data_IF_781032798937
#
_entry.id   IF_781032798937
#
_cell.length_a   1.000
_cell.length_b   1.000
_cell.length_c   1.000
_cell.angle_alpha   90.00
_cell.angle_beta   90.00
_cell.angle_gamma   90.00
#
_symmetry.space_group_name_H-M   'P 1'
#
loop_
_entity.id
_entity.type
_entity.pdbx_description
1 polymer ?
#
# COMPACT_ATOMS: atom_id res chain seq x y z
N UNK A 1 -21.21 10.19 -4.49
CA UNK A 1 -20.05 10.57 -3.93
C UNK A 1 -18.86 10.19 -5.26
N UNK A 2 -17.81 10.93 -5.96
CA UNK A 2 -17.10 10.88 -6.90
C UNK A 2 -16.03 10.25 -6.49
N UNK A 3 -15.51 8.64 -7.46
CA UNK A 3 -14.11 7.98 -6.85
C UNK A 3 -13.21 8.67 -7.50
N UNK A 4 -13.32 9.96 -7.46
CA UNK A 4 -12.41 10.90 -8.48
C UNK A 4 -10.37 10.20 -8.23
N UNK A 5 -10.31 8.96 -8.41
CA UNK A 5 -8.88 8.11 -8.40
C UNK A 5 -7.59 8.98 -9.33
N UNK A 6 -8.44 9.71 -10.60
CA UNK A 6 -7.88 9.79 -11.41
C UNK A 6 -6.67 11.17 -11.51
N UNK A 7 -5.65 10.98 -11.01
CA UNK A 7 -4.44 12.10 -11.35
C UNK A 7 -3.60 12.01 -12.88
N UNK A 8 -4.15 12.76 -13.84
CA UNK A 8 -3.35 13.26 -15.06
C UNK A 8 -1.54 13.77 -14.88
N UNK A 9 -0.88 13.22 -15.53
CA UNK A 9 0.34 14.07 -15.96
C UNK A 9 0.41 15.75 -15.97
N UNK A 10 0.15 16.98 -15.12
CA UNK A 10 -0.01 17.98 -15.36
C UNK A 10 0.88 18.52 -16.38
N UNK A 11 1.65 17.43 -16.94
CA UNK A 11 2.79 18.40 -18.13
C UNK A 11 1.91 18.63 -19.16
N UNK A 12 1.12 16.63 -19.72
CA UNK A 12 0.29 16.56 -20.76
C UNK A 12 -1.04 16.73 -20.54
N UNK A 13 -1.27 17.00 -19.39
CA UNK A 13 -3.22 16.78 -19.30
C UNK A 13 -3.56 16.03 -18.87
N UNK A 14 -3.15 14.60 -19.19
CA UNK A 14 -3.25 13.39 -20.05
C UNK A 14 -2.60 12.35 -19.26
N UNK A 15 -3.00 11.15 -19.02
CA UNK A 15 -2.33 9.83 -18.15
C UNK A 15 -1.33 9.23 -19.49
N UNK A 16 -0.45 10.25 -19.85
CA UNK A 16 0.63 10.06 -21.08
C UNK A 16 1.89 10.82 -20.36
N UNK A 17 3.14 10.35 -20.74
CA UNK A 17 4.32 10.82 -20.51
C UNK A 17 4.80 11.92 -21.58
N UNK A 18 5.71 12.67 -21.39
CA UNK A 18 5.61 13.56 -22.34
C UNK A 18 6.85 12.75 -23.61
N UNK A 19 6.94 14.18 -24.52
CA UNK A 19 7.84 13.33 -25.48
C UNK A 19 9.29 12.74 -24.84
N UNK A 20 9.65 11.91 -25.37
CA UNK A 20 11.33 11.37 -24.81
C UNK A 20 11.04 10.77 -23.84
N UNK A 21 10.20 10.41 -23.17
CA UNK A 21 9.69 9.67 -21.88
C UNK A 21 8.82 8.42 -22.10
N UNK A 22 9.73 7.28 -21.29
CA UNK A 22 8.52 6.10 -21.51
C UNK A 22 7.72 6.20 -19.77
N UNK A 23 6.25 5.68 -20.19
CA UNK A 23 5.70 5.44 -18.82
C UNK A 23 5.63 4.24 -18.20
N UNK A 24 6.17 4.45 -16.82
CA UNK A 24 6.98 3.03 -16.16
C UNK A 24 5.65 2.92 -15.48
N UNK A 25 5.22 1.15 -15.42
CA UNK A 25 4.04 0.90 -14.27
C UNK A 25 4.73 0.72 -12.66
N UNK A 26 4.17 1.72 -11.59
CA UNK A 26 5.09 1.79 -10.48
C UNK A 26 4.15 0.46 -9.68
N UNK A 27 2.89 0.93 -9.68
CA UNK A 27 2.11 -0.54 -8.71
C UNK A 27 1.08 0.02 -9.68
N UNK A 28 0.03 -1.39 -9.43
CA UNK A 28 -1.56 -1.54 -9.42
C UNK A 28 -1.90 -2.69 -8.28
N UNK A 29 -3.74 -1.82 -8.31
CA UNK A 29 -3.95 -2.84 -7.06
C UNK A 29 -5.32 -2.71 -7.50
N UNK A 30 -6.29 -3.28 -6.39
CA UNK A 30 -7.96 -2.93 -6.07
C UNK A 30 -7.98 -1.98 -4.85
N UNK A 31 -9.18 -0.93 -5.23
CA UNK A 31 -9.92 -0.21 -4.08
C UNK A 31 -11.28 -0.62 -3.61
N UNK A 32 -11.34 -0.68 -2.52
CA UNK A 32 -12.79 -0.87 -2.22
C UNK A 32 -13.62 -0.22 -1.33
N UNK A 33 -14.36 0.33 -1.68
CA UNK A 33 -15.10 1.36 -0.87
C UNK A 33 -17.02 0.79 -0.52
N UNK A 34 -17.52 1.35 0.31
CA UNK A 34 -18.96 1.08 0.73
C UNK A 34 -19.59 2.60 1.36
N UNK A 35 -20.57 2.13 0.49
CA UNK A 35 -21.58 3.30 0.76
C UNK A 35 -22.77 3.10 1.68
N UNK A 36 -23.62 3.55 2.28
CA UNK A 36 -24.99 3.41 2.79
C UNK A 36 -25.86 4.42 2.38
N UNK A 37 -27.28 3.87 1.47
CA UNK A 37 -27.93 4.44 0.59
C UNK A 37 -29.37 4.34 1.36
N UNK A 38 -29.98 5.35 2.02
CA UNK A 38 -31.11 5.00 3.16
C UNK A 38 -32.31 5.84 2.20
N UNK A 39 -32.93 5.10 2.36
CA UNK A 39 -34.29 5.42 1.68
C UNK A 39 -35.48 5.34 2.57
N UNK A 40 -35.92 6.36 2.59
CA UNK A 40 -37.20 6.37 3.70
C UNK A 40 -38.52 6.30 2.56
N UNK A 41 -39.72 5.72 3.28
CA UNK A 41 -41.47 5.39 2.11
C UNK A 41 -42.27 5.95 3.45
N UNK A 42 -42.94 6.22 2.94
CA UNK A 42 -44.37 6.35 3.67
C UNK A 42 -44.55 4.75 4.18
N UNK A 43 -45.03 4.40 5.11
CA UNK A 43 -45.66 3.38 5.87
C UNK A 43 -46.58 2.97 6.82
N UNK A 44 -47.18 1.60 7.02
CA UNK A 44 -48.17 1.53 8.14
C UNK A 44 -49.47 2.02 7.78
N UNK A 45 -50.69 1.63 8.28
CA UNK A 45 -52.26 2.04 7.67
C UNK A 45 -51.96 3.75 8.01
N UNK A 46 -52.87 4.02 7.11
CA UNK A 46 -52.53 5.38 6.18
C UNK A 46 -51.67 6.20 6.69
N UNK A 47 -50.72 5.68 6.10
CA UNK A 47 -49.23 6.50 5.93
C UNK A 47 -48.89 6.85 6.91
N UNK A 48 -48.89 6.99 8.01
CA UNK A 48 -48.76 7.66 9.71
C UNK A 48 -47.63 7.13 10.02
N UNK A 49 -46.90 6.58 9.21
CA UNK A 49 -45.43 6.57 9.78
C UNK A 49 -44.63 6.20 8.98
N UNK A 50 -43.16 6.78 8.80
CA UNK A 50 -42.04 7.01 7.95
C UNK A 50 -41.68 5.25 8.13
N UNK A 51 -40.66 5.12 7.50
CA UNK A 51 -39.90 3.73 7.75
C UNK A 51 -38.80 4.20 6.35
N UNK A 52 -37.46 3.54 7.19
CA UNK A 52 -36.58 3.75 6.29
C UNK A 52 -35.70 2.52 6.47
N UNK A 53 -35.37 1.90 4.82
CA UNK A 53 -34.03 1.12 4.76
C UNK A 53 -32.61 1.22 4.02
N UNK A 54 -32.15 1.68 5.42
CA UNK A 54 -30.48 1.82 5.08
C UNK A 54 -30.20 0.11 3.94
N UNK A 55 -29.13 0.72 2.80
CA UNK A 55 -28.77 -0.42 2.15
C UNK A 55 -27.37 -0.02 1.63
N UNK A 56 -26.22 -1.39 1.73
CA UNK A 56 -25.29 -1.25 2.07
C UNK A 56 -24.62 -1.41 0.19
N UNK A 57 -24.05 -0.81 -0.47
CA UNK A 57 -23.35 -0.78 -1.34
C UNK A 57 -21.91 -1.03 -1.28
N UNK A 58 -21.33 -1.87 -2.30
CA UNK A 58 -19.96 -1.96 -1.94
C UNK A 58 -19.38 -1.55 -3.21
N UNK A 59 -18.27 -1.11 -3.90
CA UNK A 59 -17.70 -0.59 -5.20
C UNK A 59 -16.70 -1.20 -4.94
N UNK A 60 -15.94 -1.79 -5.70
CA UNK A 60 -14.45 -2.48 -5.98
C UNK A 60 -14.23 -1.41 -7.04
N UNK A 61 -12.67 -0.92 -7.18
CA UNK A 61 -12.14 -0.62 -8.50
C UNK A 61 -10.75 -1.23 -8.74
N UNK A 62 -9.79 -1.09 -9.89
CA UNK A 62 -8.49 -1.11 -9.89
C UNK A 62 -8.11 -0.25 -10.42
N UNK A 63 -6.60 0.20 -9.50
CA UNK A 63 -6.16 1.64 -9.88
C UNK A 63 -4.74 1.10 -10.56
N UNK A 64 -4.01 1.35 -11.35
CA UNK A 64 -2.69 1.54 -11.74
C UNK A 64 -2.26 2.84 -11.95
N UNK A 65 -1.11 2.91 -11.06
CA UNK A 65 0.03 4.17 -11.09
C UNK A 65 1.48 4.04 -12.28
N UNK A 66 1.50 5.19 -12.50
CA UNK A 66 2.44 4.76 -13.13
C UNK A 66 3.64 6.74 -13.05
N UNK A 67 5.03 6.23 -13.81
CA UNK A 67 5.87 7.37 -13.70
C UNK A 67 6.09 7.61 -14.99
N UNK A 68 7.01 8.76 -15.12
CA UNK A 68 8.08 8.69 -16.40
C UNK A 68 9.54 8.44 -16.31
N UNK A 69 9.73 8.11 -16.88
CA UNK A 69 11.52 7.58 -16.93
C UNK A 69 11.99 7.64 -18.03
N UNK A 70 13.56 8.10 -18.59
CA UNK A 70 13.51 8.53 -19.83
C UNK A 70 15.73 8.09 -19.46
N UNK A 71 15.97 6.62 -20.37
CA UNK A 71 17.55 6.44 -20.25
C UNK A 71 18.14 7.71 -21.35
N UNK A 72 17.54 8.25 -22.40
CA UNK A 72 17.89 9.16 -23.54
C UNK A 72 18.26 10.17 -22.66
N UNK A 73 19.48 11.22 -22.92
CA UNK A 73 19.92 12.27 -23.02
C UNK A 73 18.71 13.41 -23.88
N UNK A 74 17.84 14.00 -22.62
CA UNK A 74 16.70 15.46 -22.75
C UNK A 74 17.44 16.21 -22.54
N UNK A 75 16.96 17.42 -23.41
CA UNK A 75 17.50 18.72 -23.34
C UNK A 75 16.83 19.17 -22.22
N UNK A 76 17.52 20.27 -21.44
CA UNK A 76 17.52 20.40 -20.19
C UNK A 76 16.54 21.66 -19.88
N UNK A 77 15.39 21.40 -19.01
CA UNK A 77 14.31 21.97 -18.23
C UNK A 77 13.00 21.35 -19.26
N UNK A 78 13.33 19.80 -19.57
CA UNK A 78 12.33 19.46 -20.08
C UNK A 78 11.64 17.95 -19.07
N UNK A 79 12.02 17.91 -17.66
CA UNK A 79 11.38 17.34 -16.90
C UNK A 79 10.68 18.00 -16.13
N UNK A 80 10.70 17.96 -14.46
CA UNK A 80 10.55 18.19 -13.30
C UNK A 80 11.53 18.19 -12.23
N UNK A 81 11.61 19.42 -11.33
CA UNK A 81 12.39 19.05 -9.91
C UNK A 81 11.52 18.53 -9.19
N UNK A 82 11.88 17.60 -8.36
CA UNK A 82 11.49 16.96 -7.47
C UNK A 82 12.42 17.57 -5.79
N UNK A 83 10.97 17.90 -5.16
CA UNK A 83 10.66 18.74 -4.05
C UNK A 83 10.89 17.80 -2.29
N UNK A 84 10.86 16.55 -2.63
CA UNK A 84 10.67 15.50 -1.79
C UNK A 84 9.33 14.89 -2.01
N UNK A 85 8.41 14.38 -0.89
CA UNK A 85 7.06 13.58 -0.72
C UNK A 85 7.12 13.82 0.36
N UNK A 86 5.31 13.59 0.89
CA UNK A 86 4.64 13.04 1.86
C UNK A 86 3.25 12.70 1.80
N UNK A 87 3.25 12.00 3.23
CA UNK A 87 1.84 11.51 3.44
C UNK A 87 1.29 11.97 4.63
N UNK A 88 -0.68 11.79 4.77
CA UNK A 88 -1.04 12.29 6.23
C UNK A 88 0.33 11.89 7.20
N UNK A 89 0.92 10.93 7.03
CA UNK A 89 1.83 10.07 7.96
C UNK A 89 2.92 10.38 8.40
N UNK A 90 3.41 10.88 7.21
CA UNK A 90 5.20 10.96 6.79
C UNK A 90 5.52 12.65 6.49
N UNK A 91 5.76 12.97 7.22
CA UNK A 91 6.37 14.77 6.76
C UNK A 91 7.33 14.99 5.59
N UNK A 92 7.47 15.92 4.84
CA UNK A 92 8.12 15.69 3.49
C UNK A 92 9.38 16.27 3.97
N UNK A 93 10.91 15.62 3.77
CA UNK A 93 12.04 15.43 4.12
C UNK A 93 12.55 17.05 4.84
N UNK A 94 12.08 17.49 3.04
CA UNK A 94 13.01 18.68 2.90
C UNK A 94 12.17 19.80 3.06
N UNK A 95 11.28 20.11 4.05
CA UNK A 95 10.26 20.92 4.48
C UNK A 95 9.94 20.84 6.35
N UNK A 96 10.16 19.50 6.56
CA UNK A 96 10.30 19.13 7.77
C UNK A 96 8.54 18.96 7.98
N UNK A 97 7.41 19.57 7.16
CA UNK A 97 5.94 19.23 7.34
C UNK A 97 5.39 18.70 6.20
N UNK A 98 4.19 18.13 6.28
CA UNK A 98 3.02 17.81 5.13
C UNK A 98 2.78 18.83 4.08
N UNK A 99 3.82 19.19 3.82
CA UNK A 99 3.82 20.17 2.59
C UNK A 99 4.87 20.54 1.51
N UNK A 100 4.25 21.14 0.23
CA UNK A 100 5.70 21.00 -0.61
C UNK A 100 7.13 22.47 0.00
N UNK A 101 7.96 22.31 -0.92
CA UNK A 101 8.67 23.53 -0.44
C UNK A 101 8.05 24.91 -1.51
N UNK A 102 8.58 25.88 -1.25
CA UNK A 102 8.23 27.34 -2.14
C UNK A 102 8.70 26.64 -3.49
N UNK A 103 7.74 27.23 -4.10
CA UNK A 103 7.50 26.91 -5.81
C UNK A 103 7.61 25.35 -6.26
N UNK A 104 7.33 24.04 -4.86
CA UNK A 104 6.76 23.33 -5.64
C UNK A 104 5.28 22.92 -5.73
N UNK A 105 4.55 22.51 -6.40
CA UNK A 105 3.02 21.67 -6.46
C UNK A 105 3.09 20.10 -5.81
N UNK A 106 1.91 19.99 -5.19
CA UNK A 106 1.50 18.69 -4.37
C UNK A 106 1.46 17.97 -6.03
N UNK A 107 1.10 16.67 -6.23
CA UNK A 107 0.50 15.87 -6.80
C UNK A 107 0.83 14.88 -5.95
N UNK A 108 -0.66 14.32 -5.93
CA UNK A 108 -1.21 12.93 -5.25
C UNK A 108 -0.87 11.97 -6.32
N UNK A 109 -0.42 10.84 -5.58
CA UNK A 109 -0.31 9.38 -6.42
C UNK A 109 -1.32 8.46 -6.31
N UNK A 110 -2.37 9.08 -6.57
CA UNK A 110 -3.93 8.60 -6.71
C UNK A 110 -4.59 8.67 -4.79
N UNK A 111 -5.93 8.43 -4.87
CA UNK A 111 -6.49 9.08 -3.83
C UNK A 111 -6.46 7.64 -3.03
N UNK A 112 -6.16 6.89 -2.74
CA UNK A 112 -5.99 5.25 -2.48
C UNK A 112 -4.43 5.25 -1.29
N UNK A 113 -3.49 6.00 -2.00
CA UNK A 113 -2.21 5.66 -1.21
C UNK A 113 -1.43 6.65 -0.43
N UNK A 114 -2.40 7.70 -0.18
CA UNK A 114 -2.24 9.00 0.71
C UNK A 114 -0.60 9.23 0.36
N UNK A 115 -0.16 9.65 -1.05
CA UNK A 115 1.01 10.11 -1.17
C UNK A 115 1.40 11.31 -2.09
N UNK A 116 2.21 12.43 -1.62
CA UNK A 116 1.65 13.64 -1.99
C UNK A 116 3.51 14.04 -2.80
N UNK A 117 3.98 14.04 -4.34
CA UNK A 117 4.66 14.11 -4.71
C UNK A 117 5.00 15.71 -4.94
N UNK A 118 5.99 16.14 -4.60
CA UNK A 118 6.30 17.65 -4.61
C UNK A 118 6.96 18.04 -5.35
N UNK A 119 6.74 18.66 -7.25
CA UNK A 119 7.68 19.15 -8.26
C UNK A 119 7.22 20.37 -8.78
N UNK A 120 8.10 20.82 -9.09
CA UNK A 120 8.25 22.18 -10.11
C UNK A 120 9.01 22.10 -11.34
N UNK A 121 8.47 23.05 -12.07
CA UNK A 121 9.28 23.42 -13.29
C UNK A 121 9.84 24.93 -13.36
N UNK A 122 10.00 25.48 -12.34
CA UNK A 122 9.95 27.08 -12.08
C UNK A 122 11.93 26.63 -11.59
N UNK A 123 12.69 26.40 -12.64
CA UNK A 123 13.70 25.90 -12.55
C UNK A 123 14.76 26.85 -11.73
N UNK A 124 14.21 28.29 -12.19
CA UNK A 124 15.51 29.56 -11.79
C UNK A 124 14.92 29.59 -9.91
N UNK A 125 13.81 29.40 -9.49
CA UNK A 125 13.29 29.73 -8.15
C UNK A 125 13.14 28.69 -7.47
N UNK A 126 13.47 27.03 -7.63
CA UNK A 126 12.94 25.98 -6.99
C UNK A 126 14.52 25.21 -7.17
N UNK A 127 15.26 25.36 -7.72
CA UNK A 127 16.65 24.72 -7.46
C UNK A 127 17.13 24.81 -6.27
N UNK A 128 16.81 25.66 -4.96
CA UNK A 128 17.46 25.77 -3.71
C UNK A 128 16.61 24.82 -3.22
N UNK A 129 15.60 24.23 -3.27
CA UNK A 129 14.92 23.37 -2.56
C UNK A 129 14.98 21.60 -3.70
N UNK A 130 15.23 21.91 -4.16
CA UNK A 130 15.28 20.54 -5.44
C UNK A 130 16.38 19.55 -5.33
N UNK A 131 15.87 18.38 -4.90
CA UNK A 131 16.46 17.12 -4.26
C UNK A 131 16.82 16.34 -5.98
N UNK A 132 18.00 15.79 -6.09
CA UNK A 132 18.15 14.90 -7.01
C UNK A 132 17.73 13.65 -7.03
N UNK A 133 16.97 13.02 -8.29
CA UNK A 133 15.64 12.15 -7.51
C UNK A 133 16.50 10.90 -9.03
N UNK A 134 16.47 9.59 -8.46
CA UNK A 134 16.86 8.93 -9.60
C UNK A 134 15.52 7.78 -9.53
N UNK A 135 14.60 7.64 -9.56
CA UNK A 135 13.24 7.23 -9.53
C UNK A 135 12.61 6.77 -8.42
N UNK A 136 11.70 5.87 -8.93
CA UNK A 136 10.58 5.75 -8.03
C UNK A 136 10.99 3.30 -8.52
N UNK A 137 10.25 2.54 -7.51
CA UNK A 137 10.41 1.25 -7.29
C UNK A 137 9.45 0.75 -6.26
N UNK A 138 9.21 -0.25 -6.52
CA UNK A 138 8.19 -1.09 -5.39
C UNK A 138 8.33 -2.61 -5.79
N UNK A 139 7.63 -3.19 -4.27
CA UNK A 139 7.75 -4.75 -4.18
C UNK A 139 7.25 -5.25 -6.03
N UNK A 140 6.52 -4.94 -6.53
CA UNK A 140 6.11 -5.37 -7.61
C UNK A 140 6.62 -4.60 -9.57
N UNK A 141 7.65 -3.65 -9.45
CA UNK A 141 8.39 -2.98 -10.49
C UNK A 141 9.78 -2.43 -10.41
N UNK A 142 10.51 -2.77 -10.61
CA UNK A 142 12.40 -2.10 -10.43
C UNK A 142 12.44 -0.65 -11.13
N UNK A 143 13.58 -0.48 -10.87
CA UNK A 143 13.97 1.02 -11.35
C UNK A 143 14.97 1.08 -12.51
N UNK A 144 14.35 1.46 -13.72
CA UNK A 144 14.88 1.37 -14.91
C UNK A 144 16.65 2.15 -14.69
N UNK A 145 16.61 3.02 -14.20
CA UNK A 145 17.63 4.17 -13.89
C UNK A 145 19.06 3.26 -13.19
N UNK A 146 18.73 1.91 -12.44
CA UNK A 146 19.32 1.15 -12.02
C UNK A 146 19.97 0.00 -12.93
N UNK A 147 19.25 -0.11 -13.94
CA UNK A 147 19.95 -0.56 -15.33
C UNK A 147 21.48 -0.39 -15.39
N UNK A 148 22.19 -1.49 -16.01
CA UNK A 148 23.45 -1.22 -16.35
C UNK A 148 23.91 -1.86 -17.76
N UNK A 149 25.29 -1.26 -18.04
CA UNK A 149 25.31 -2.17 -19.14
C UNK A 149 25.26 -1.90 -20.26
N UNK A 150 25.91 -2.34 -21.23
CA UNK A 150 25.53 -1.95 -23.00
C UNK A 150 24.21 -2.51 -23.19
N UNK A 151 23.70 -2.92 -22.83
CA UNK A 151 22.00 -3.61 -22.59
C UNK A 151 21.21 -2.79 -22.30
N UNK A 152 21.44 -1.77 -21.04
CA UNK A 152 20.40 -1.16 -20.12
C UNK A 152 19.46 -0.09 -21.10
N UNK A 153 19.68 0.15 -22.45
CA UNK A 153 18.48 0.87 -23.35
C UNK A 153 17.69 0.25 -24.13
N UNK A 154 18.24 -1.18 -24.67
CA UNK A 154 17.53 -2.33 -25.14
C UNK A 154 16.16 -3.01 -23.91
N UNK A 155 16.75 -3.43 -22.59
CA UNK A 155 16.26 -3.68 -21.82
C UNK A 155 15.00 -2.24 -21.00
N UNK A 156 15.53 -1.56 -21.35
CA UNK A 156 14.37 -0.08 -20.73
C UNK A 156 13.80 0.26 -21.71
N UNK A 157 13.41 0.06 -23.34
CA UNK A 157 12.48 0.18 -24.21
C UNK A 157 11.49 -1.25 -24.38
N UNK A 158 12.36 -2.61 -24.42
CA UNK A 158 11.54 -3.87 -24.75
C UNK A 158 11.26 -4.66 -23.45
N UNK A 159 11.93 -4.51 -22.42
CA UNK A 159 11.63 -5.40 -20.90
C UNK A 159 10.87 -4.44 -20.15
N UNK A 160 9.94 -4.99 -19.14
CA UNK A 160 8.92 -5.07 -18.66
C UNK A 160 9.46 -4.47 -17.22
N UNK A 161 8.77 -3.30 -16.10
CA UNK A 161 8.98 -3.08 -15.25
C UNK A 161 8.85 -4.13 -14.21
N UNK A 162 8.68 -5.44 -14.40
CA UNK A 162 8.87 -6.50 -13.51
C UNK A 162 10.08 -7.20 -13.00
N UNK A 163 11.00 -7.08 -14.32
CA UNK A 163 12.41 -7.85 -14.66
C UNK A 163 13.56 -6.72 -14.43
N UNK A 164 13.35 -4.56 -14.06
CA UNK A 164 14.03 -4.68 -13.65
C UNK A 164 14.92 -4.54 -12.27
N UNK A 165 16.09 -4.00 -11.75
CA UNK A 165 16.58 -4.10 -10.36
C UNK A 165 15.53 -2.73 -10.02
N UNK A 166 15.48 -3.50 -8.64
CA UNK A 166 14.60 -3.24 -7.33
C UNK A 166 15.39 -2.39 -6.14
N UNK A 167 16.31 -1.53 -6.94
CA UNK A 167 17.57 -1.16 -6.11
C UNK A 167 17.90 0.78 -6.59
N UNK A 168 18.69 0.99 -6.13
CA UNK A 168 18.99 2.78 -6.00
C UNK A 168 20.24 2.47 -7.74
N UNK A 169 20.23 3.41 -8.19
CA UNK A 169 21.87 3.53 -9.09
C UNK A 169 22.44 4.12 -7.60
N UNK A 170 24.12 3.70 -8.71
CA UNK A 170 24.92 3.72 -7.87
C UNK A 170 24.98 5.23 -7.41
N UNK A 171 25.52 5.80 -5.95
CA UNK A 171 25.39 7.16 -5.27
C UNK A 171 23.94 7.74 -4.84
N UNK A 172 22.99 7.00 -5.24
CA UNK A 172 21.51 7.22 -4.79
C UNK A 172 20.89 5.87 -3.63
N UNK A 173 20.70 6.50 -2.31
CA UNK A 173 19.78 6.38 -1.45
C UNK A 173 18.92 5.55 -1.44
N UNK A 174 17.95 4.62 -1.26
CA UNK A 174 16.77 4.69 -0.86
C UNK A 174 16.33 4.89 -0.11
N UNK A 175 14.56 5.20 -0.37
CA UNK A 175 13.57 5.60 0.85
C UNK A 175 12.34 4.95 0.51
N UNK A 176 12.02 4.79 1.99
CA UNK A 176 10.55 4.55 1.79
C UNK A 176 9.27 5.68 1.39
N UNK A 177 8.59 5.74 0.57
CA UNK A 177 7.39 6.35 0.27
C UNK A 177 6.46 6.49 0.80
N UNK A 178 5.36 5.19 0.54
CA UNK A 178 4.50 5.26 1.33
C UNK A 178 4.55 3.13 1.09
N UNK A 179 3.69 2.42 2.02
CA UNK A 179 3.13 0.95 1.88
C UNK A 179 1.48 0.80 1.29
N UNK A 180 1.44 0.13 0.57
CA UNK A 180 0.31 0.23 -0.25
C UNK A 180 -0.01 -1.57 -0.17
N UNK A 181 -0.93 -2.29 0.28
CA UNK A 181 -1.59 -3.44 0.66
C UNK A 181 -0.12 -4.43 0.77
N UNK A 182 0.53 -4.03 1.87
CA UNK A 182 1.65 -4.75 2.17
C UNK A 182 2.66 -4.66 1.14
N UNK A 183 2.89 -3.95 -0.28
CA UNK A 183 3.79 -3.31 -1.09
C UNK A 183 4.44 -2.11 -0.03
N UNK A 184 5.72 -2.31 -0.73
CA UNK A 184 6.40 -0.74 -0.21
C UNK A 184 6.49 0.16 -1.58
N UNK A 185 6.29 1.14 -1.65
CA UNK A 185 6.67 1.64 -2.67
C UNK A 185 7.86 2.68 -1.94
N UNK A 186 9.01 2.97 -2.97
CA UNK A 186 10.38 3.36 -2.53
C UNK A 186 11.04 4.21 -3.69
N UNK A 187 12.01 5.25 -3.28
CA UNK A 187 12.31 5.92 -3.85
C UNK A 187 13.96 6.53 -3.97
N UNK A 188 14.85 6.98 -4.84
CA UNK A 188 15.74 7.12 -4.73
C UNK A 188 16.09 8.89 -4.89
N UNK A 189 17.01 9.07 -3.81
CA UNK A 189 17.35 10.26 -3.96
C UNK A 189 19.44 10.07 -3.60
N UNK A 190 19.94 11.48 -3.68
CA UNK A 190 21.79 11.17 -3.94
C UNK A 190 21.82 10.91 -2.50
N UNK A 191 22.72 10.08 -1.92
CA UNK A 191 23.13 9.91 -0.98
C UNK A 191 23.69 11.47 -0.39
N UNK A 192 23.21 11.44 0.91
CA UNK A 192 23.53 13.09 1.61
C UNK A 192 22.42 13.97 1.28
N UNK A 193 21.82 13.88 0.53
CA UNK A 193 20.27 14.61 0.02
C UNK A 193 19.32 14.54 1.68
N UNK A 194 19.28 13.98 2.58
CA UNK A 194 18.45 13.96 3.99
C UNK A 194 19.83 13.74 4.90
N UNK A 195 20.52 14.33 4.62
CA UNK A 195 21.72 13.71 5.97
C UNK A 195 22.04 14.86 7.33
N UNK A 196 21.13 15.89 6.76
CA UNK A 196 20.63 16.60 7.74
C UNK A 196 19.52 16.68 9.01
N UNK A 197 18.52 15.70 8.48
CA UNK A 197 17.43 14.99 8.76
C UNK A 197 17.70 14.02 10.02
N UNK A 198 17.11 14.25 11.30
CA UNK A 198 16.70 13.50 12.66
C UNK A 198 16.39 11.87 12.45
N UNK A 199 16.48 10.92 12.92
CA UNK A 199 16.31 9.52 12.64
C UNK A 199 14.48 9.67 12.29
N UNK A 200 14.23 8.92 10.99
CA UNK A 200 12.85 8.65 10.90
C UNK A 200 12.03 7.72 11.76
N UNK A 201 10.74 8.37 12.49
CA UNK A 201 10.11 7.55 13.47
C UNK A 201 9.93 6.59 12.81
N UNK A 202 9.94 5.44 13.34
CA UNK A 202 9.51 4.13 13.52
C UNK A 202 8.03 3.88 12.86
N UNK A 203 8.05 3.64 11.84
CA UNK A 203 6.48 3.31 11.74
C UNK A 203 6.06 2.31 11.78
N UNK A 204 4.90 2.26 12.75
CA UNK A 204 4.22 0.48 14.00
C UNK A 204 3.48 0.03 12.67
N UNK A 205 3.09 -1.19 12.55
CA UNK A 205 1.85 -1.67 12.15
C UNK A 205 0.89 -1.04 12.84
N UNK A 206 -0.85 -1.65 12.38
CA UNK A 206 -0.95 -1.91 10.92
C UNK A 206 -0.35 -1.10 9.93
N UNK A 207 0.20 -1.88 8.18
CA UNK A 207 0.43 -1.20 7.34
C UNK A 207 -0.80 -1.51 6.32
N UNK A 208 -1.72 -1.75 6.45
CA UNK A 208 -3.21 -2.16 5.27
C UNK A 208 -4.07 -1.89 6.12
N UNK A 209 -5.13 -0.80 5.23
CA UNK A 209 -6.14 -0.58 5.62
C UNK A 209 -7.09 -1.58 5.94
N UNK A 210 -8.04 -1.35 7.19
CA UNK A 210 -8.64 -2.37 7.48
C UNK A 210 -9.71 -2.78 6.68
N UNK A 211 -9.59 -4.46 6.13
CA UNK A 211 -10.44 -4.84 5.00
C UNK A 211 -11.93 -4.25 5.60
N UNK A 212 -13.26 -3.79 4.61
CA UNK A 212 -14.14 -3.73 4.37
C UNK A 212 -15.10 -4.87 4.70
N UNK A 213 -15.88 -4.51 5.94
CA UNK A 213 -16.78 -5.86 6.45
C UNK A 213 -17.63 -6.70 5.21
N UNK A 214 -17.55 -7.43 4.68
CA UNK A 214 -18.05 -8.37 3.59
C UNK A 214 -18.44 -9.80 3.99
N UNK A 215 -20.28 -9.57 4.06
CA UNK A 215 -20.73 -10.36 4.79
C UNK A 215 -21.16 -10.33 6.31
N UNK A 216 -22.08 -10.97 6.81
CA UNK A 216 -22.27 -11.08 8.37
C UNK A 216 -20.75 -11.96 8.90
N UNK A 217 -20.39 -11.93 9.88
CA UNK A 217 -18.92 -13.18 10.11
C UNK A 217 -19.67 -14.31 10.17
N UNK A 218 -18.67 -14.74 9.08
CA UNK A 218 -18.87 -16.88 9.97
C UNK A 218 -17.90 -16.84 10.39
N UNK A 219 -18.20 -16.95 11.65
CA UNK A 219 -17.15 -17.80 12.68
C UNK A 219 -17.47 -19.83 12.79
N UNK A 220 -16.91 -20.31 13.00
CA UNK A 220 -16.71 -21.42 12.40
C UNK A 220 -17.31 -22.85 13.58
N UNK A 221 -17.20 -22.64 14.82
CA UNK A 221 -16.95 -23.93 16.19
C UNK A 221 -17.86 -23.51 17.50
N UNK A 222 -18.12 -24.22 18.41
CA UNK A 222 -18.30 -23.72 19.42
C UNK A 222 -17.51 -24.54 20.35
N UNK A 223 -17.78 -24.23 22.04
CA UNK A 223 -17.04 -24.64 23.06
C UNK A 223 -17.69 -25.35 24.49
N UNK A 224 -18.52 -27.19 24.02
CA UNK A 224 -18.80 -27.52 25.24
C UNK A 224 -18.02 -28.14 26.65
N UNK A 225 -18.60 -26.60 27.43
CA UNK A 225 -17.98 -27.61 29.23
C UNK A 225 -17.98 -28.03 29.67
N UNK A 226 -18.95 -29.45 29.57
CA UNK A 226 -19.72 -30.50 30.15
C UNK A 226 -17.99 -31.66 29.38
N UNK A 227 -18.22 -31.50 28.25
CA UNK A 227 -17.73 -32.81 27.41
C UNK A 227 -16.08 -32.20 26.93
N UNK A 228 -15.48 -31.20 27.21
CA UNK A 228 -14.25 -30.55 27.35
C UNK A 228 -13.81 -30.34 25.71
N UNK A 229 -14.82 -30.33 24.52
CA UNK A 229 -14.77 -30.51 23.13
C UNK A 229 -15.34 -29.11 22.46
N UNK A 230 -14.59 -28.90 21.25
CA UNK A 230 -14.84 -28.06 20.38
C UNK A 230 -15.76 -28.66 19.31
N UNK A 231 -16.74 -27.94 19.25
CA UNK A 231 -17.29 -28.60 18.08
C UNK A 231 -17.34 -27.59 16.94
N UNK A 232 -17.68 -28.26 15.91
CA UNK A 232 -18.20 -27.76 14.48
C UNK A 232 -19.38 -27.07 14.44
N UNK A 233 -19.86 -26.07 15.11
CA UNK A 233 -20.73 -25.15 14.97
C UNK A 233 -21.83 -25.14 13.71
N UNK A 234 -22.07 -26.26 13.08
CA UNK A 234 -22.89 -26.25 11.57
C UNK A 234 -23.40 -24.72 11.49
N UNK A 235 -23.63 -23.78 12.64
CA UNK A 235 -23.95 -22.38 12.08
C UNK A 235 -22.68 -21.46 13.27
N UNK A 236 -21.71 -21.70 13.02
CA UNK A 236 -20.84 -20.75 13.43
C UNK A 236 -20.71 -20.52 14.82
N UNK A 237 -18.90 -20.52 15.02
CA UNK A 237 -18.29 -19.55 16.36
C UNK A 237 -16.37 -20.39 16.53
N UNK A 238 -15.53 -19.92 15.89
CA UNK A 238 -14.38 -19.71 16.92
C UNK A 238 -13.15 -20.79 17.42
N UNK A 239 -12.02 -21.20 16.49
CA UNK A 239 -10.87 -22.01 16.93
C UNK A 239 -10.50 -21.23 18.41
N UNK A 240 -9.78 -21.35 19.69
CA UNK A 240 -8.70 -21.28 20.13
C UNK A 240 -7.80 -22.16 20.90
N UNK A 241 -6.46 -21.84 20.17
CA UNK A 241 -5.10 -22.28 20.78
C UNK A 241 -4.79 -21.86 22.39
N UNK A 242 -4.83 -22.25 23.38
CA UNK A 242 -4.18 -22.12 24.38
C UNK A 242 -2.98 -23.33 25.12
N UNK A 243 -1.88 -23.33 24.88
CA UNK A 243 -1.17 -24.36 25.77
C UNK A 243 -0.87 -23.87 26.95
N UNK A 244 -0.78 -24.18 28.29
CA UNK A 244 -0.12 -24.05 28.99
C UNK A 244 0.15 -25.66 29.88
N UNK A 245 1.84 -25.95 30.56
CA UNK A 245 1.76 -26.95 31.49
C UNK A 245 1.80 -26.40 32.94
N UNK A 246 1.67 -27.87 33.67
CA UNK A 246 1.77 -27.16 35.33
C UNK A 246 0.85 -28.20 35.90
N UNK A 247 1.53 -29.25 36.45
CA UNK A 247 1.30 -29.99 37.65
C UNK A 247 -0.05 -30.35 38.50
N UNK A 248 -0.70 -31.81 38.58
CA UNK A 248 -0.29 -32.24 39.99
C UNK A 248 -0.76 -31.85 40.92
N UNK A 249 -1.86 -32.98 41.53
CA UNK A 249 -1.86 -33.54 43.07
C UNK A 249 -2.66 -34.34 43.00
N UNK A 250 -2.19 -36.03 42.91
CA UNK A 250 -2.53 -36.87 44.17
C UNK A 250 -3.91 -37.55 44.47
N UNK A 251 -4.35 -38.43 43.97
CA UNK A 251 -5.34 -39.66 44.38
C UNK A 251 -5.55 -41.20 43.80
N UNK A 252 -4.80 -41.90 44.40
CA UNK A 252 -4.55 -42.93 43.46
C UNK A 252 -5.52 -43.99 43.38
N UNK A 253 -5.50 -44.75 41.74
CA UNK A 253 -6.24 -46.17 42.01
C UNK A 253 -4.71 -46.64 40.74
N UNK A 254 -4.26 -47.74 40.50
CA UNK A 254 -3.19 -48.08 39.83
C UNK A 254 -4.32 -49.57 38.85
N UNK A 255 -4.19 -48.89 37.31
CA UNK A 255 -4.64 -50.11 36.43
C UNK A 255 -3.35 -49.54 35.21
N UNK A 256 -2.60 -50.37 35.42
CA UNK A 256 -1.29 -50.60 34.36
C UNK A 256 -1.98 -51.21 33.06
N UNK A 257 -2.45 -50.47 31.53
CA UNK A 257 -3.04 -51.61 30.56
C UNK A 257 -1.87 -50.30 29.76
N UNK A 258 -0.96 -50.78 28.26
CA UNK A 258 -0.41 -50.78 27.34
C UNK A 258 -0.24 -49.51 26.83
N UNK A 259 0.35 -49.23 26.24
CA UNK A 259 1.31 -48.12 25.49
C UNK A 259 1.37 -48.71 24.28
N UNK A 260 0.39 -48.73 23.51
CA UNK A 260 0.97 -49.48 22.07
C UNK A 260 1.24 -48.62 21.14
N UNK A 261 2.49 -48.60 20.90
CA UNK A 261 3.38 -47.51 20.04
C UNK A 261 3.12 -48.35 18.64
N UNK A 262 2.66 -48.25 17.74
CA UNK A 262 2.48 -48.06 16.26
C UNK A 262 2.99 -47.56 15.16
N UNK A 263 3.95 -47.45 15.28
CA UNK A 263 4.82 -46.75 13.98
C UNK A 263 4.37 -47.53 13.22
N UNK A 264 3.97 -47.05 12.50
CA UNK A 264 4.10 -47.91 10.83
C UNK A 264 4.54 -46.48 10.06
N UNK A 265 5.65 -46.94 9.47
CA UNK A 265 6.79 -45.88 8.72
C UNK A 265 5.91 -46.74 7.46
N UNK A 266 5.74 -46.17 6.11
CA UNK A 266 5.63 -46.46 4.78
C UNK A 266 5.77 -45.30 4.20
#
# INVERSE_FOLDING_TARGET
>A
MEMSVLQVNPRTGTFSCPAAYKKVLLRQGSMASSYVDRRCTSCGFLWLKTCCKDTTYHISATYKIFWCATLDPVPARTGYMFGGLFSTKTANPVTRSHQCPPKFRSIMLGHGLDLHVCVSDEYEHGAEHAVPFAGFFSCSAGNPFALTGNAAKDQFENGDAEDWPHRCPEGYSRHIATIDQGCEVKYCVRIGAFSELDLPSATLPPFMQKPPLTGPPEDDYVFDSQTRSWTKNETESECRVVCDVGNASVGSIALVLGCLVLLIIA
#
